data_IF_808237122622
#
_entry.id   IF_808237122622
#
_cell.length_a   1.000
_cell.length_b   1.000
_cell.length_c   1.000
_cell.angle_alpha   90.00
_cell.angle_beta   90.00
_cell.angle_gamma   90.00
#
_symmetry.space_group_name_H-M   'P 1'
#
loop_
_entity.id
_entity.type
_entity.pdbx_description
1 polymer ?
#
# COMPACT_ATOMS: atom_id res chain seq x y z
N UNK A 1 17.77 27.02 -1.80
CA UNK A 1 17.55 25.95 -0.77
C UNK A 1 17.04 24.50 -0.64
N UNK A 2 17.66 23.92 0.15
CA UNK A 2 17.87 22.41 0.58
C UNK A 2 15.87 22.05 -0.47
N UNK A 3 15.59 21.01 -0.80
CA UNK A 3 14.28 20.38 -1.18
C UNK A 3 14.45 19.49 0.28
N UNK A 4 13.12 19.35 1.11
CA UNK A 4 13.14 18.32 1.86
C UNK A 4 12.93 16.82 1.50
N UNK A 5 12.51 16.80 0.18
CA UNK A 5 12.48 15.53 -0.49
C UNK A 5 13.84 15.07 -1.00
N UNK A 6 15.08 15.78 -1.18
CA UNK A 6 16.20 14.90 -1.22
C UNK A 6 17.04 14.55 -0.09
N UNK A 7 16.67 14.82 0.66
CA UNK A 7 16.74 13.78 2.20
C UNK A 7 15.50 13.38 2.79
N UNK A 8 14.38 12.96 2.29
CA UNK A 8 12.94 12.83 2.52
C UNK A 8 13.10 11.06 2.02
N UNK A 9 12.21 10.41 2.92
CA UNK A 9 11.75 8.94 2.45
C UNK A 9 10.71 9.30 2.30
N UNK A 10 9.39 8.76 1.52
CA UNK A 10 8.08 8.88 1.64
C UNK A 10 7.37 7.07 1.94
N UNK A 11 7.51 6.61 2.83
CA UNK A 11 6.65 4.94 3.13
C UNK A 11 5.19 4.75 3.13
N UNK A 12 4.76 4.28 2.25
CA UNK A 12 3.34 4.41 1.92
C UNK A 12 3.04 2.40 2.59
N UNK A 13 2.07 2.35 3.68
CA UNK A 13 1.20 1.65 4.27
C UNK A 13 0.33 0.86 3.65
N UNK A 14 0.00 0.05 2.71
CA UNK A 14 -1.09 -0.27 2.54
C UNK A 14 -1.25 -1.47 3.08
N UNK A 15 -2.75 -1.37 3.88
CA UNK A 15 -2.88 -2.01 5.37
C UNK A 15 -4.23 -2.73 4.58
N UNK A 16 -5.29 -3.05 5.39
CA UNK A 16 -6.41 -3.81 4.90
C UNK A 16 -7.81 -2.89 4.50
N UNK A 17 -7.58 -1.62 5.25
CA UNK A 17 -8.67 -0.91 5.36
C UNK A 17 -8.30 0.37 4.87
N UNK A 18 -7.15 0.50 5.18
CA UNK A 18 -6.62 1.75 4.73
C UNK A 18 -5.23 1.45 3.84
N UNK A 19 -4.79 2.93 3.64
CA UNK A 19 -3.00 3.58 3.01
C UNK A 19 -3.01 4.35 4.13
N UNK A 20 -1.83 4.38 4.86
CA UNK A 20 -1.29 5.25 5.58
C UNK A 20 0.35 5.86 4.85
N UNK A 21 0.19 6.92 4.58
CA UNK A 21 1.52 7.77 4.25
C UNK A 21 2.35 8.04 4.94
N UNK A 22 3.53 8.17 5.12
CA UNK A 22 4.31 8.61 6.43
C UNK A 22 5.87 9.44 5.56
N UNK A 23 6.36 10.50 5.62
CA UNK A 23 7.84 10.68 5.40
C UNK A 23 8.48 11.02 6.44
N UNK A 24 9.95 10.53 6.46
CA UNK A 24 10.70 10.51 7.01
C UNK A 24 12.17 11.12 6.73
N UNK A 25 12.61 11.64 7.55
CA UNK A 25 14.11 12.33 7.13
C UNK A 25 15.19 11.41 6.94
N UNK A 26 16.09 11.15 6.54
CA UNK A 26 17.05 10.61 5.96
C UNK A 26 18.42 11.15 6.19
N UNK A 27 19.60 10.66 6.96
CA UNK A 27 20.81 11.28 7.10
C UNK A 27 21.50 10.61 5.66
N UNK A 28 22.54 10.87 4.92
CA UNK A 28 23.48 10.85 4.09
C UNK A 28 23.67 8.96 3.95
N UNK A 29 23.74 8.32 5.15
CA UNK A 29 23.75 6.43 5.10
C UNK A 29 22.45 6.21 4.90
N UNK A 30 21.66 7.29 4.38
CA UNK A 30 20.26 6.34 4.50
C UNK A 30 19.51 5.95 5.63
N UNK A 31 19.86 6.55 6.89
CA UNK A 31 19.25 5.77 7.66
C UNK A 31 18.28 6.84 8.32
N UNK A 32 16.92 6.41 8.86
CA UNK A 32 15.83 7.40 9.21
C UNK A 32 16.50 7.49 10.45
N UNK A 33 15.98 9.36 10.56
CA UNK A 33 16.72 10.05 11.45
C UNK A 33 15.69 10.45 12.75
N UNK A 34 14.38 10.92 11.54
CA UNK A 34 12.85 11.17 12.27
C UNK A 34 11.99 10.95 11.36
N UNK A 35 10.72 10.77 11.69
CA UNK A 35 9.36 11.07 11.20
C UNK A 35 9.20 12.68 10.28
N UNK A 36 9.37 13.02 8.87
CA UNK A 36 8.81 14.03 8.59
C UNK A 36 7.35 14.61 8.64
N UNK A 37 6.95 15.55 8.38
CA UNK A 37 5.81 16.34 8.08
C UNK A 37 4.30 15.71 8.04
N UNK A 38 4.90 15.38 6.53
CA UNK A 38 3.84 14.88 5.51
C UNK A 38 3.47 13.93 5.96
N UNK A 39 2.19 13.57 6.55
CA UNK A 39 1.38 12.20 6.61
C UNK A 39 -0.19 12.19 6.48
N UNK A 40 -0.80 11.30 5.66
CA UNK A 40 -1.89 11.33 5.29
C UNK A 40 -2.49 9.85 5.23
N UNK A 41 -3.69 9.55 5.60
CA UNK A 41 -4.32 8.54 6.00
C UNK A 41 -5.26 8.53 5.11
N UNK A 42 -5.96 7.43 4.51
CA UNK A 42 -6.97 6.98 3.29
C UNK A 42 -7.70 5.89 3.53
N UNK A 43 -8.73 5.81 3.89
CA UNK A 43 -9.73 4.69 4.51
C UNK A 43 -10.67 4.33 3.02
N UNK A 44 -10.35 3.41 2.84
CA UNK A 44 -11.18 2.49 1.49
C UNK A 44 -12.52 2.69 1.41
N UNK A 45 -13.16 2.42 2.75
CA UNK A 45 -14.67 2.75 2.75
C UNK A 45 -15.12 4.31 2.93
N UNK A 46 -13.99 4.68 2.55
CA UNK A 46 -14.74 6.52 1.99
C UNK A 46 -14.70 6.85 0.93
N UNK A 47 -14.20 5.26 -0.41
CA UNK A 47 -14.90 5.54 -2.11
C UNK A 47 -16.26 5.19 -1.94
N UNK A 48 -17.28 6.34 -2.61
CA UNK A 48 -18.05 6.25 -3.17
C UNK A 48 -18.41 4.21 -3.91
N UNK A 49 -17.62 3.71 -4.67
CA UNK A 49 -17.71 2.45 -4.98
C UNK A 49 -17.46 1.10 -3.70
N UNK A 50 -17.03 2.10 -2.75
CA UNK A 50 -16.75 0.57 -2.13
C UNK A 50 -17.78 -0.05 -1.68
N UNK A 51 -17.51 -1.35 -1.16
CA UNK A 51 -18.53 -2.57 -1.32
C UNK A 51 -18.51 -2.54 0.47
N UNK A 52 -19.17 -1.81 1.64
CA UNK A 52 -19.32 -1.87 2.74
C UNK A 52 -19.22 -3.39 3.30
N UNK A 53 -20.06 -4.33 2.35
CA UNK A 53 -20.43 -5.67 3.01
C UNK A 53 -19.50 -6.40 2.75
N UNK A 54 -18.24 -6.12 1.68
CA UNK A 54 -17.15 -6.66 1.37
C UNK A 54 -16.57 -7.55 2.12
N UNK A 55 -16.48 -8.82 2.63
CA UNK A 55 -15.63 -9.78 3.39
C UNK A 55 -14.41 -10.33 2.38
N UNK A 56 -13.17 -9.91 2.98
CA UNK A 56 -11.94 -10.19 2.32
C UNK A 56 -11.71 -11.91 2.41
N UNK A 57 -11.16 -13.02 1.30
CA UNK A 57 -11.07 -14.41 1.43
C UNK A 57 -10.43 -14.71 2.53
N UNK A 58 -11.15 -15.85 3.96
CA UNK A 58 -10.32 -16.00 4.82
C UNK A 58 -8.48 -16.54 4.30
N UNK A 59 -8.16 -16.20 5.25
CA UNK A 59 -6.42 -16.53 5.47
C UNK A 59 -6.01 -17.59 4.96
N UNK A 60 -6.87 -18.88 5.61
CA UNK A 60 -6.81 -20.57 5.16
C UNK A 60 -6.97 -20.55 3.84
N UNK A 61 -7.96 -20.28 3.49
CA UNK A 61 -8.57 -20.48 2.38
C UNK A 61 -7.31 -19.84 0.93
N UNK A 62 -6.82 -18.80 1.31
CA UNK A 62 -5.91 -17.91 0.21
C UNK A 62 -4.50 -19.06 0.22
N UNK A 63 -4.10 -19.13 1.62
CA UNK A 63 -2.94 -19.94 1.76
C UNK A 63 -3.09 -21.45 1.00
N UNK A 64 -4.38 -22.03 1.27
CA UNK A 64 -4.82 -23.29 0.17
C UNK A 64 -4.99 -23.17 -1.19
N UNK A 65 -5.53 -22.11 -1.63
CA UNK A 65 -5.46 -21.71 -2.89
C UNK A 65 -3.95 -21.63 -3.31
N UNK A 66 -3.21 -20.91 -2.89
CA UNK A 66 -1.85 -20.65 -2.98
C UNK A 66 -0.72 -21.56 -3.45
N UNK A 67 -1.08 -22.68 -2.48
CA UNK A 67 -0.63 -24.39 -2.39
C UNK A 67 -0.48 -24.73 -3.49
N UNK A 68 -2.34 -24.71 -4.15
CA UNK A 68 -2.27 -25.77 -4.82
C UNK A 68 -2.56 -24.82 -6.68
N UNK A 69 -1.66 -23.84 -6.40
CA UNK A 69 -1.59 -22.94 -7.92
C UNK A 69 -2.70 -22.57 -8.42
N UNK A 70 -4.40 -22.56 -7.16
CA UNK A 70 -4.90 -22.68 -7.99
C UNK A 70 -5.85 -21.08 -7.49
N UNK A 71 -5.05 -20.03 -7.96
CA UNK A 71 -5.94 -18.76 -6.89
C UNK A 71 -7.00 -18.47 -7.96
N UNK A 72 -7.76 -18.45 -7.49
CA UNK A 72 -9.28 -17.32 -7.70
C UNK A 72 -9.09 -16.26 -7.65
N UNK A 73 -9.63 -14.85 -8.46
CA UNK A 73 -9.58 -14.28 -7.96
C UNK A 73 -11.20 -13.45 -8.27
N UNK A 74 -11.70 -13.41 -7.20
CA UNK A 74 -13.46 -13.32 -7.47
C UNK A 74 -13.56 -11.73 -8.04
N UNK A 75 -14.97 -12.00 -7.98
CA UNK A 75 -15.27 -10.51 -8.87
C UNK A 75 -15.30 -9.30 -7.77
N UNK A 76 -15.53 -9.40 -6.80
CA UNK A 76 -15.93 -8.37 -5.40
C UNK A 76 -14.35 -8.54 -5.05
N UNK A 77 -13.47 -9.49 -5.11
CA UNK A 77 -11.93 -8.81 -4.89
C UNK A 77 -11.60 -7.74 -5.83
N UNK A 78 -11.41 -8.37 -7.10
CA UNK A 78 -11.02 -7.37 -8.41
C UNK A 78 -11.69 -5.84 -8.21
N UNK A 79 -13.08 -5.96 -7.59
CA UNK A 79 -13.42 -4.99 -7.86
C UNK A 79 -12.51 -3.58 -6.97
N UNK A 80 -12.51 -4.35 -5.70
CA UNK A 80 -12.12 -4.07 -4.42
C UNK A 80 -10.57 -3.42 -4.67
N UNK A 81 -9.70 -4.24 -5.19
CA UNK A 81 -8.54 -4.24 -5.75
C UNK A 81 -8.03 -3.23 -6.73
N UNK A 82 -9.26 -3.11 -7.59
CA UNK A 82 -9.18 -1.97 -8.65
C UNK A 82 -8.99 -0.52 -8.35
N UNK A 83 -9.92 -0.76 -6.81
CA UNK A 83 -10.49 0.80 -6.17
C UNK A 83 -8.81 1.28 -5.22
N UNK A 84 -8.25 0.05 -5.03
CA UNK A 84 -6.36 0.17 -3.94
C UNK A 84 -6.35 0.77 -5.41
N UNK A 85 -5.94 0.16 -6.14
CA UNK A 85 -4.75 0.53 -7.23
C UNK A 85 -4.96 1.88 -7.88
N UNK A 86 -6.18 2.14 -7.95
CA UNK A 86 -6.15 3.49 -8.49
C UNK A 86 -6.55 4.44 -7.71
N UNK A 87 -6.24 3.83 -6.29
CA UNK A 87 -6.27 4.88 -5.26
C UNK A 87 -4.18 5.11 -4.88
N UNK A 88 -3.67 4.00 -5.09
CA UNK A 88 -2.41 3.91 -5.08
C UNK A 88 -1.77 4.92 -6.26
N UNK A 89 -2.58 5.17 -7.41
CA UNK A 89 -1.78 5.49 -8.38
C UNK A 89 -1.86 6.80 -8.22
N UNK A 90 -2.99 7.11 -7.63
CA UNK A 90 -3.16 9.04 -7.26
C UNK A 90 -2.23 9.13 -6.73
N UNK A 91 -2.17 8.76 -5.48
CA UNK A 91 -1.25 8.98 -4.72
C UNK A 91 0.43 8.97 -4.77
N UNK A 92 0.99 8.17 -5.73
CA UNK A 92 1.84 7.76 -6.03
C UNK A 92 2.19 9.26 -7.27
N UNK A 93 1.70 9.45 -7.83
CA UNK A 93 1.65 10.28 -8.69
C UNK A 93 1.92 11.98 -7.97
N UNK A 94 0.90 12.43 -7.01
CA UNK A 94 0.99 13.07 -6.38
C UNK A 94 2.26 13.46 -5.61
N UNK A 95 3.18 12.06 -5.33
CA UNK A 95 4.35 12.46 -4.28
C UNK A 95 5.63 11.79 -5.36
N UNK A 96 5.23 12.02 -6.52
CA UNK A 96 6.29 10.95 -7.96
C UNK A 96 7.79 11.84 -7.69
N UNK A 97 8.29 12.74 -7.49
CA UNK A 97 9.40 13.76 -6.87
C UNK A 97 10.14 13.18 -5.73
N UNK A 98 9.68 11.89 -4.94
CA UNK A 98 10.45 11.39 -3.81
C UNK A 98 10.42 10.41 -3.65
N UNK A 99 11.85 9.64 -2.95
CA UNK A 99 11.82 8.15 -2.95
C UNK A 99 10.98 7.65 -2.13
N UNK A 100 10.27 6.56 -2.73
CA UNK A 100 8.98 6.12 -2.38
C UNK A 100 9.05 4.22 -1.73
N UNK A 101 9.03 3.88 -0.64
CA UNK A 101 9.28 2.95 -0.07
C UNK A 101 7.39 2.26 -0.25
N UNK A 102 7.16 0.93 -0.49
CA UNK A 102 5.80 0.60 -0.39
C UNK A 102 5.94 -0.86 0.51
N UNK A 103 4.79 -1.02 1.45
CA UNK A 103 4.61 -2.06 1.69
C UNK A 103 3.37 -2.68 1.62
N UNK A 104 2.78 -4.07 1.16
CA UNK A 104 1.77 -4.41 1.20
C UNK A 104 1.21 -5.73 1.87
N UNK A 105 0.20 -5.93 2.44
CA UNK A 105 0.07 -7.21 2.43
C UNK A 105 -0.04 -8.32 1.54
N UNK A 106 0.06 -9.23 2.24
CA UNK A 106 -0.04 -10.81 0.93
C UNK A 106 1.31 -11.78 1.56
N UNK A 107 0.64 -12.78 1.05
CA UNK A 107 1.01 -14.06 1.18
C UNK A 107 2.67 -14.02 0.21
N UNK A 108 3.88 -14.41 0.53
CA UNK A 108 4.98 -14.41 -0.47
C UNK A 108 5.30 -15.72 -0.71
N UNK A 109 5.86 -16.37 -1.65
CA UNK A 109 6.74 -17.47 -1.58
C UNK A 109 7.73 -17.18 -2.24
N UNK A 110 8.58 -18.18 -2.28
CA UNK A 110 10.27 -17.94 -2.53
C UNK A 110 10.85 -17.44 -3.85
N UNK A 111 9.63 -17.18 -4.49
CA UNK A 111 9.74 -16.23 -5.93
C UNK A 111 9.31 -14.65 -5.84
N UNK A 112 9.25 -14.10 -4.91
CA UNK A 112 8.30 -13.22 -4.36
C UNK A 112 6.75 -13.17 -4.45
N UNK A 113 5.74 -12.71 -4.95
CA UNK A 113 4.43 -12.58 -4.85
C UNK A 113 3.31 -13.59 -5.14
#
# INVERSE_FOLDING_TARGET
MESERSDSLIGIDCGASKVLIQSAKINPKRTIISKGRYCKEYVYSSHPDWDPCYQPTPLGLQIKENNSKSILIRKAERKQGDIIVELLQDIIESISDSQIGICFPGIKDDYGV
#
